data_IF_736503848591
#
_entry.id   IF_736503848591
#
_cell.length_a   1.000
_cell.length_b   1.000
_cell.length_c   1.000
_cell.angle_alpha   90.00
_cell.angle_beta   90.00
_cell.angle_gamma   90.00
#
_symmetry.space_group_name_H-M   'P 1'
#
loop_
_entity.id
_entity.type
_entity.pdbx_description
1 polymer ?
#
# COMPACT_ATOMS: atom_id res chain seq x y z
N UNK A 1 17.62 -4.37 -26.73
CA UNK A 1 16.17 -3.92 -26.32
C UNK A 1 16.15 -4.42 -24.38
N UNK A 2 15.62 -3.16 -23.75
CA UNK A 2 15.89 -3.79 -21.87
C UNK A 2 14.25 -3.28 -22.12
N UNK A 3 13.88 -4.61 -21.04
CA UNK A 3 12.42 -3.91 -20.79
C UNK A 3 12.71 -3.32 -19.35
N UNK A 4 12.21 -2.43 -19.20
CA UNK A 4 11.73 -1.15 -18.02
C UNK A 4 10.89 -1.13 -17.31
N UNK A 5 9.96 -2.37 -18.02
CA UNK A 5 8.59 -2.48 -16.90
C UNK A 5 8.42 -2.53 -15.55
N UNK A 6 8.34 -1.90 -15.18
CA UNK A 6 8.60 -2.49 -13.33
C UNK A 6 9.83 -2.07 -12.56
N UNK A 7 10.47 -1.20 -13.05
CA UNK A 7 11.88 -0.41 -12.68
C UNK A 7 12.19 0.36 -12.64
N UNK A 8 13.12 1.29 -11.77
CA UNK A 8 12.90 2.87 -11.13
C UNK A 8 14.00 3.56 -12.41
N UNK A 9 13.84 3.02 -13.64
CA UNK A 9 14.28 4.09 -14.29
C UNK A 9 13.94 5.62 -14.35
N UNK A 10 13.83 6.63 -14.54
CA UNK A 10 13.44 8.20 -14.24
C UNK A 10 14.39 8.79 -15.58
N UNK A 11 13.59 9.58 -16.47
CA UNK A 11 14.46 10.94 -17.33
C UNK A 11 15.08 11.54 -15.89
N UNK A 12 16.14 12.38 -16.60
CA UNK A 12 17.29 12.84 -15.49
C UNK A 12 17.37 12.38 -14.59
N UNK A 13 17.37 10.53 -13.93
CA UNK A 13 18.02 9.78 -13.35
C UNK A 13 19.44 9.02 -13.57
N UNK A 14 20.25 8.90 -12.70
CA UNK A 14 21.08 7.90 -13.05
C UNK A 14 20.99 6.46 -13.45
N UNK A 15 21.88 5.82 -14.28
CA UNK A 15 22.19 4.90 -14.22
C UNK A 15 23.32 3.63 -13.91
N UNK A 16 23.45 2.73 -13.57
CA UNK A 16 24.63 2.43 -13.48
C UNK A 16 24.98 0.95 -14.38
N UNK A 17 26.02 1.11 -15.28
CA UNK A 17 25.49 -0.44 -16.25
C UNK A 17 27.14 -0.80 -15.29
N UNK A 18 27.05 -2.24 -15.61
CA UNK A 18 28.16 -3.45 -14.80
C UNK A 18 28.16 -4.09 -15.65
N UNK A 19 29.80 -4.52 -15.64
CA UNK A 19 30.24 -5.48 -16.72
C UNK A 19 30.76 -6.99 -15.59
N UNK A 20 31.63 -7.16 -16.21
CA UNK A 20 32.02 -8.65 -15.67
C UNK A 20 32.70 -8.59 -14.36
N UNK A 21 33.47 -7.38 -13.99
CA UNK A 21 34.10 -7.52 -12.94
C UNK A 21 33.81 -6.31 -12.19
N UNK A 22 34.27 -5.90 -10.91
CA UNK A 22 34.10 -5.50 -10.03
C UNK A 22 34.25 -3.59 -10.63
N UNK A 23 35.24 -3.36 -11.68
CA UNK A 23 35.88 -2.38 -12.03
C UNK A 23 35.19 -1.77 -13.38
N UNK A 24 34.55 -2.99 -13.80
CA UNK A 24 33.74 -2.64 -15.56
C UNK A 24 31.89 -1.73 -15.02
N UNK A 25 32.83 -0.46 -14.65
CA UNK A 25 31.22 0.25 -14.10
C UNK A 25 31.31 1.11 -15.19
N UNK A 26 29.99 1.78 -15.54
CA UNK A 26 29.75 3.46 -16.08
C UNK A 26 28.55 3.50 -15.44
N UNK A 27 28.63 4.84 -15.03
CA UNK A 27 27.29 5.69 -14.62
C UNK A 27 26.88 7.07 -15.53
N UNK A 28 25.74 6.78 -15.73
CA UNK A 28 25.20 7.60 -16.68
C UNK A 28 23.83 8.02 -16.92
N UNK A 29 23.51 9.20 -17.12
CA UNK A 29 22.30 9.74 -17.14
C UNK A 29 21.25 9.73 -18.16
N UNK A 30 19.81 9.08 -17.40
CA UNK A 30 18.99 8.95 -18.61
C UNK A 30 18.29 9.92 -19.05
N UNK A 31 18.39 9.96 -20.15
CA UNK A 31 17.61 11.37 -21.05
C UNK A 31 15.71 11.14 -21.14
N UNK A 32 15.35 9.62 -21.33
CA UNK A 32 13.99 9.53 -21.71
C UNK A 32 14.22 7.77 -21.30
N UNK A 33 13.24 7.44 -20.78
CA UNK A 33 12.37 5.47 -20.92
C UNK A 33 11.46 5.58 -21.74
N UNK A 34 11.63 4.56 -22.30
CA UNK A 34 10.37 4.05 -23.39
C UNK A 34 10.22 2.26 -22.63
N UNK A 35 9.46 1.50 -22.69
CA UNK A 35 8.87 0.42 -22.45
C UNK A 35 10.02 -0.53 -22.61
N UNK A 36 10.56 -0.63 -23.91
CA UNK A 36 11.61 -1.20 -24.26
C UNK A 36 13.19 -0.96 -24.28
N UNK A 37 13.37 0.63 -24.19
CA UNK A 37 14.34 1.39 -24.74
C UNK A 37 14.83 2.33 -23.31
N UNK A 38 16.27 3.05 -22.79
CA UNK A 38 16.68 3.92 -22.29
C UNK A 38 17.31 4.65 -23.44
N UNK A 39 17.10 5.42 -23.59
CA UNK A 39 17.98 6.63 -23.89
C UNK A 39 18.57 7.61 -22.90
N UNK A 40 19.72 7.50 -23.17
CA UNK A 40 21.42 8.28 -22.38
C UNK A 40 21.13 9.66 -22.89
N UNK A 41 21.69 10.85 -22.06
CA UNK A 41 21.70 11.87 -22.34
C UNK A 41 23.02 11.96 -22.82
N UNK A 42 23.95 11.21 -23.06
CA UNK A 42 25.46 11.24 -23.28
C UNK A 42 25.75 9.86 -23.98
N UNK A 43 26.48 9.26 -24.96
CA UNK A 43 27.13 8.64 -25.56
C UNK A 43 27.82 7.65 -24.38
N UNK A 44 27.97 6.61 -24.47
CA UNK A 44 28.46 5.28 -23.48
C UNK A 44 29.99 5.73 -23.97
N UNK A 45 30.94 5.50 -23.13
CA UNK A 45 32.07 6.03 -22.77
C UNK A 45 33.08 4.61 -23.40
N UNK A 46 32.19 3.35 -22.72
CA UNK A 46 33.47 2.16 -23.36
C UNK A 46 32.08 1.69 -24.13
N UNK A 47 32.27 0.21 -25.06
CA UNK A 47 31.50 -0.37 -25.55
C UNK A 47 30.82 -1.99 -24.74
N UNK A 48 29.79 -2.04 -24.61
CA UNK A 48 29.33 -2.88 -23.82
C UNK A 48 28.52 -4.14 -24.38
N UNK A 49 29.12 -5.33 -24.13
CA UNK A 49 28.00 -6.38 -24.32
C UNK A 49 27.40 -6.46 -24.29
N UNK A 50 26.22 -7.48 -25.31
CA UNK A 50 24.77 -7.70 -25.24
C UNK A 50 24.95 -8.68 -23.53
N UNK A 51 23.46 -8.19 -23.06
CA UNK A 51 23.49 -8.72 -21.79
C UNK A 51 24.09 -7.98 -20.22
N UNK A 52 24.81 -6.81 -20.45
CA UNK A 52 25.43 -6.24 -19.98
C UNK A 52 24.21 -5.61 -18.44
N UNK A 53 24.25 -5.63 -17.23
CA UNK A 53 22.95 -5.84 -16.52
C UNK A 53 23.42 -3.73 -16.17
N UNK A 54 22.33 -3.30 -16.33
CA UNK A 54 21.72 -1.72 -16.35
C UNK A 54 21.18 -1.76 -14.80
N UNK A 55 21.24 -1.02 -14.16
CA UNK A 55 20.95 -0.29 -13.14
C UNK A 55 20.28 1.18 -12.52
N UNK A 56 19.38 1.34 -11.73
CA UNK A 56 19.14 2.61 -11.24
C UNK A 56 19.65 2.84 -10.60
N UNK A 57 20.27 4.66 -10.43
CA UNK A 57 21.57 4.59 -9.62
C UNK A 57 20.76 5.72 -9.18
N UNK A 58 20.74 6.32 -7.54
CA UNK A 58 20.79 7.25 -7.16
C UNK A 58 21.83 7.86 -5.85
N UNK A 59 22.39 9.06 -6.05
CA UNK A 59 23.31 9.97 -5.05
C UNK A 59 22.57 10.13 -3.56
N UNK A 60 23.85 9.70 -3.23
CA UNK A 60 23.36 9.05 -1.45
C UNK A 60 25.03 9.40 -0.84
N UNK A 61 24.62 9.74 0.73
CA UNK A 61 26.30 9.71 1.28
C UNK A 61 25.73 8.15 2.60
N UNK A 62 26.53 8.13 2.97
CA UNK A 62 26.90 7.49 4.12
C UNK A 62 26.29 7.62 5.24
N UNK A 63 25.36 7.47 6.22
CA UNK A 63 25.09 8.12 7.65
C UNK A 63 26.10 8.02 8.51
N UNK A 64 26.12 6.47 8.83
CA UNK A 64 27.07 6.09 9.86
C UNK A 64 28.58 5.64 8.80
N UNK A 65 29.14 5.47 9.46
CA UNK A 65 30.64 5.05 9.84
C UNK A 65 30.36 2.86 9.18
N UNK A 66 30.77 2.46 8.20
CA UNK A 66 30.61 1.68 7.55
C UNK A 66 31.17 0.63 8.92
N UNK A 67 30.87 -0.63 9.41
CA UNK A 67 30.98 -1.46 9.99
C UNK A 67 31.70 -2.60 8.95
N UNK A 68 32.97 -3.12 9.26
CA UNK A 68 33.43 -4.24 8.98
C UNK A 68 33.91 -5.31 9.95
N UNK A 69 33.16 -6.35 9.26
CA UNK A 69 33.69 -7.50 10.53
C UNK A 69 34.56 -8.45 9.51
N UNK A 70 35.65 -8.87 10.12
CA UNK A 70 36.40 -9.87 9.36
C UNK A 70 36.11 -11.14 9.41
N UNK A 71 35.72 -12.27 8.99
CA UNK A 71 35.27 -13.71 8.80
C UNK A 71 36.13 -14.46 9.07
N UNK A 72 37.18 -14.15 7.73
CA UNK A 72 38.37 -15.10 7.31
C UNK A 72 38.88 -14.25 6.51
N UNK A 73 40.43 -14.59 6.49
CA UNK A 73 41.43 -13.81 5.57
C UNK A 73 40.95 -13.26 4.01
N UNK A 74 39.77 -14.41 3.64
CA UNK A 74 39.36 -14.10 2.63
C UNK A 74 37.66 -13.29 2.36
N UNK A 75 37.14 -13.64 3.24
CA UNK A 75 36.08 -12.72 3.30
C UNK A 75 35.72 -12.07 4.68
N UNK A 76 34.97 -10.98 3.94
CA UNK A 76 34.69 -9.75 4.84
C UNK A 76 32.95 -9.68 5.19
N UNK A 77 32.24 -9.23 6.05
CA UNK A 77 30.96 -8.73 6.14
C UNK A 77 31.33 -7.45 6.09
N UNK A 78 30.70 -6.25 5.34
CA UNK A 78 30.27 -4.55 5.60
C UNK A 78 28.70 -4.61 5.73
N UNK A 79 28.82 -3.73 6.62
CA UNK A 79 27.28 -3.10 6.74
C UNK A 79 27.57 -1.59 6.59
N UNK A 80 26.66 -1.01 5.38
CA UNK A 80 26.48 0.71 5.57
C UNK A 80 25.25 0.98 5.80
N UNK A 81 25.15 1.54 5.95
CA UNK A 81 23.60 2.67 5.70
C UNK A 81 23.84 4.32 5.27
N UNK A 82 22.69 4.64 3.89
CA UNK A 82 23.38 5.27 3.12
C UNK A 82 22.12 6.20 3.40
N UNK A 83 21.95 7.46 3.48
CA UNK A 83 21.19 8.42 3.42
C UNK A 83 20.71 9.11 1.44
N UNK A 84 19.73 8.84 1.01
CA UNK A 84 19.49 9.33 -0.77
C UNK A 84 19.26 11.02 -0.33
N UNK A 85 20.40 11.48 -1.63
CA UNK A 85 20.29 12.76 -1.43
C UNK A 85 18.96 13.40 -2.32
N UNK A 86 18.33 12.79 -3.26
CA UNK A 86 17.82 12.99 -3.89
C UNK A 86 16.39 12.61 -2.85
N UNK A 87 15.44 14.05 -3.11
CA UNK A 87 13.91 13.61 -2.83
C UNK A 87 13.20 12.68 -3.36
N UNK A 88 13.09 11.49 -2.86
CA UNK A 88 12.70 10.29 -2.79
C UNK A 88 10.64 10.16 -3.12
N UNK A 89 10.70 11.33 -3.25
CA UNK A 89 9.00 11.70 -4.13
C UNK A 89 8.98 11.44 -5.60
N UNK A 90 9.60 10.48 -5.80
CA UNK A 90 8.94 9.92 -7.31
C UNK A 90 7.58 9.67 -7.48
N UNK A 91 7.09 10.49 -8.25
CA UNK A 91 6.11 9.74 -8.10
C UNK A 91 5.66 8.45 -9.05
N UNK A 92 5.02 7.51 -8.10
CA UNK A 92 4.96 5.69 -8.20
C UNK A 92 4.75 6.11 -10.02
N UNK A 93 5.09 5.11 -10.63
CA UNK A 93 5.14 4.34 -12.10
C UNK A 93 3.39 4.23 -11.93
N UNK A 94 2.36 4.15 -11.23
CA UNK A 94 1.61 3.60 -10.93
C UNK A 94 0.62 4.23 -9.86
N UNK A 95 -0.16 4.82 -10.32
CA UNK A 95 -0.80 5.56 -9.11
C UNK A 95 -1.73 4.97 -8.45
N UNK A 96 -1.87 5.06 -6.83
CA UNK A 96 -2.56 3.80 -6.07
C UNK A 96 -4.13 4.31 -6.08
N UNK A 97 -5.21 3.24 -6.44
CA UNK A 97 -6.28 3.32 -6.45
C UNK A 97 -6.85 4.78 -5.55
N UNK A 98 -7.61 5.54 -5.97
CA UNK A 98 -8.02 6.90 -4.79
C UNK A 98 -9.19 6.85 -4.71
N UNK A 99 -10.03 6.45 -3.68
CA UNK A 99 -11.07 6.93 -3.30
C UNK A 99 -11.49 7.90 -1.94
N UNK A 100 -12.63 8.76 -2.33
CA UNK A 100 -12.72 10.10 -1.64
C UNK A 100 -11.37 10.67 -1.21
N UNK A 101 -10.62 11.21 -2.17
CA UNK A 101 -9.47 11.66 -2.25
C UNK A 101 -8.08 10.98 -1.24
N UNK A 102 -8.26 10.35 -0.85
CA UNK A 102 -7.24 9.11 -0.29
C UNK A 102 -7.29 8.12 -0.81
N UNK A 103 -5.48 7.37 -1.07
CA UNK A 103 -5.42 5.89 -1.82
C UNK A 103 -5.70 5.13 -1.07
N UNK A 104 -6.43 3.83 -1.38
CA UNK A 104 -6.38 2.52 -0.78
C UNK A 104 -5.66 1.31 -1.05
N UNK A 105 -5.15 0.97 0.54
CA UNK A 105 -4.32 -0.54 0.54
C UNK A 105 -5.12 -1.42 -0.15
N UNK A 106 -4.65 -1.66 -1.65
CA UNK A 106 -4.96 -2.85 -2.38
C UNK A 106 -4.81 -4.60 -1.81
N UNK A 107 -3.55 -4.39 -1.31
CA UNK A 107 -3.10 -5.86 -0.95
C UNK A 107 -3.38 -6.17 0.44
N UNK A 108 -4.24 -7.63 0.00
CA UNK A 108 -4.32 -8.23 0.81
C UNK A 108 -3.40 -9.06 2.12
N UNK A 109 -3.74 -8.51 3.39
CA UNK A 109 -2.69 -9.42 4.27
C UNK A 109 -2.69 -10.89 3.33
N UNK A 110 -1.44 -11.88 4.42
CA UNK A 110 -0.88 -12.92 4.32
C UNK A 110 -2.09 -13.46 5.21
N UNK A 111 -2.41 -14.58 5.14
CA UNK A 111 -3.75 -14.89 5.78
C UNK A 111 -2.79 -15.79 6.52
N UNK A 112 -1.78 -16.79 6.18
CA UNK A 112 -1.03 -17.75 7.01
C UNK A 112 -0.13 -16.68 7.96
N UNK A 113 -0.51 -15.70 8.66
CA UNK A 113 0.12 -14.95 9.59
C UNK A 113 -1.64 -14.69 10.50
N UNK A 114 -1.55 -14.73 11.75
CA UNK A 114 -2.06 -14.14 12.48
C UNK A 114 -1.98 -12.70 12.43
N UNK A 115 -3.22 -11.72 12.34
CA UNK A 115 -3.44 -10.84 11.68
C UNK A 115 -3.55 -9.80 13.69
N UNK A 116 -2.28 -9.39 13.98
CA UNK A 116 -2.49 -8.56 15.24
C UNK A 116 -3.16 -7.24 15.26
N UNK A 117 -4.18 -7.21 16.44
CA UNK A 117 -4.70 -5.92 16.80
C UNK A 117 -4.66 -5.65 17.85
N UNK A 118 -4.11 -4.36 18.11
CA UNK A 118 -4.21 -3.88 19.51
C UNK A 118 -4.99 -2.66 20.18
N UNK A 119 -5.82 -2.48 21.24
CA UNK A 119 -6.54 -1.10 21.10
C UNK A 119 -5.74 -0.79 22.40
N UNK A 120 -5.40 0.70 21.68
CA UNK A 120 -4.36 1.63 22.65
C UNK A 120 -5.45 3.12 23.00
N UNK A 121 -5.29 3.71 23.41
CA UNK A 121 -5.48 4.59 24.46
C UNK A 121 -4.53 5.69 25.25
N UNK A 122 -4.36 6.94 24.83
CA UNK A 122 -3.69 7.49 25.26
C UNK A 122 -4.21 7.98 26.69
N UNK A 123 -3.35 7.26 27.53
CA UNK A 123 -3.67 7.61 29.10
C UNK A 123 -2.77 7.75 29.73
N UNK A 124 -2.72 9.56 30.34
CA UNK A 124 -1.71 10.23 31.31
C UNK A 124 -2.16 9.41 32.75
N UNK A 125 -1.72 9.55 33.34
CA UNK A 125 -1.14 9.33 34.99
C UNK A 125 -0.64 9.43 35.96
N UNK A 126 -1.50 10.50 36.66
CA UNK A 126 -0.73 11.69 37.89
C UNK A 126 -0.47 10.66 39.20
N UNK A 127 0.39 9.77 39.55
CA UNK A 127 0.44 9.67 40.81
C UNK A 127 1.59 10.55 41.68
N UNK A 128 0.87 11.09 42.76
CA UNK A 128 2.06 11.81 43.74
C UNK A 128 2.55 10.69 44.70
N UNK A 129 1.83 9.45 44.85
CA UNK A 129 2.37 8.58 46.07
C UNK A 129 1.47 8.90 47.13
N UNK A 130 0.70 9.76 47.32
CA UNK A 130 -0.25 10.62 48.60
C UNK A 130 -1.55 10.08 48.59
N UNK A 131 -1.94 9.32 47.21
CA UNK A 131 -3.46 8.72 47.28
C UNK A 131 -3.82 8.21 46.05
N UNK A 132 -5.31 8.17 45.24
CA UNK A 132 -5.14 7.02 44.52
C UNK A 132 -5.09 8.03 43.12
N UNK A 133 -4.30 7.45 42.33
CA UNK A 133 -3.82 7.89 40.74
C UNK A 133 -4.60 8.13 40.35
N UNK A 134 -4.63 9.58 39.70
CA UNK A 134 -5.16 10.21 38.93
C UNK A 134 -5.30 10.15 37.54
N UNK A 135 -6.46 9.59 36.35
CA UNK A 135 -6.43 9.37 35.20
C UNK A 135 -6.70 9.87 34.37
N UNK A 136 -6.33 10.80 33.53
CA UNK A 136 -6.94 11.78 32.30
C UNK A 136 -6.51 10.86 31.12
N UNK A 137 -7.57 11.12 30.81
CA UNK A 137 -7.77 10.82 28.80
C UNK A 137 -7.64 11.85 27.80
N UNK A 138 -6.65 12.10 27.39
CA UNK A 138 -6.63 13.52 26.58
C UNK A 138 -7.43 13.27 25.23
N UNK A 139 -7.17 11.97 24.77
CA UNK A 139 -7.91 11.50 22.91
C UNK A 139 -9.32 11.66 22.92
N UNK A 140 -9.87 10.95 24.53
CA UNK A 140 -11.19 10.63 24.34
C UNK A 140 -11.71 9.90 23.54
N UNK A 141 -10.92 8.91 22.60
CA UNK A 141 -11.29 7.57 22.36
C UNK A 141 -9.79 6.39 21.66
N UNK A 142 -10.42 5.58 21.80
CA UNK A 142 -9.36 4.21 21.46
C UNK A 142 -8.92 3.82 20.10
N UNK A 143 -7.84 4.08 20.15
CA UNK A 143 -7.03 4.03 18.90
C UNK A 143 -6.56 2.47 18.67
N UNK A 144 -7.40 1.81 16.93
CA UNK A 144 -6.88 0.44 16.84
C UNK A 144 -5.76 0.39 15.75
N UNK A 145 -4.73 -0.22 16.41
CA UNK A 145 -3.45 -0.40 15.59
C UNK A 145 -3.76 -1.94 15.41
N UNK A 146 -3.32 -1.94 13.62
CA UNK A 146 -3.60 -3.04 13.62
C UNK A 146 -2.52 -3.35 12.23
N UNK A 147 -1.11 -4.83 12.61
CA UNK A 147 -0.16 -4.83 11.82
C UNK A 147 -1.02 -5.77 10.33
N UNK A 148 -0.28 -5.52 9.48
CA UNK A 148 -0.63 -6.39 7.96
C UNK A 148 0.76 -6.86 7.87
N UNK A 149 0.99 -7.99 7.64
CA UNK A 149 1.97 -8.85 6.56
C UNK A 149 1.95 -9.08 5.45
N UNK A 150 1.87 -8.66 4.30
CA UNK A 150 1.56 -8.78 2.80
C UNK A 150 2.87 -9.45 2.18
N UNK A 151 2.46 -10.75 1.50
CA UNK A 151 3.69 -11.33 0.57
C UNK A 151 3.49 -10.85 -0.76
N UNK A 152 4.49 -10.00 -1.75
CA UNK A 152 4.27 -9.67 -2.52
C UNK A 152 4.64 -10.78 -3.73
N UNK A 153 4.26 -10.68 -4.55
CA UNK A 153 4.47 -11.89 -5.79
C UNK A 153 4.71 -11.04 -6.93
N UNK A 154 5.84 -11.10 -7.36
CA UNK A 154 6.63 -10.58 -8.92
C UNK A 154 6.77 -9.44 -8.88
N UNK A 155 7.45 -8.60 -9.67
CA UNK A 155 7.82 -7.43 -9.75
C UNK A 155 6.71 -6.24 -10.00
N UNK A 156 5.32 -6.38 -10.72
CA UNK A 156 3.81 -5.38 -10.45
C UNK A 156 3.85 -5.58 -9.08
N UNK A 157 3.72 -6.20 -8.32
CA UNK A 157 2.91 -6.00 -7.13
C UNK A 157 4.20 -5.11 -6.26
N UNK A 158 5.22 -5.86 -6.33
CA UNK A 158 6.09 -4.97 -5.72
C UNK A 158 6.46 -3.01 -6.31
N UNK A 159 6.27 -3.13 -7.01
CA UNK A 159 6.33 -1.38 -7.55
C UNK A 159 4.73 -0.67 -7.40
N UNK A 160 3.73 -1.57 -8.12
CA UNK A 160 2.36 -0.90 -6.76
C UNK A 160 2.34 -0.89 -5.64
N UNK A 161 2.98 -1.39 -4.76
CA UNK A 161 3.25 -1.34 -3.07
C UNK A 161 4.18 -0.07 -2.65
N UNK A 162 5.59 -0.31 -3.56
CA UNK A 162 6.52 1.05 -3.24
C UNK A 162 5.49 2.24 -3.95
N UNK A 163 4.81 2.33 -5.23
CA UNK A 163 3.76 3.45 -5.42
C UNK A 163 3.19 4.10 -4.31
N UNK A 164 2.15 3.08 -3.83
CA UNK A 164 1.50 3.37 -2.88
C UNK A 164 2.52 4.12 -1.67
N UNK A 165 3.68 3.37 -0.83
CA UNK A 165 4.58 4.00 0.10
C UNK A 165 5.13 5.67 -0.66
N UNK A 166 5.43 5.69 -1.59
CA UNK A 166 5.62 6.97 -2.39
C UNK A 166 4.31 7.97 -2.26
N UNK A 167 3.59 7.32 -2.83
CA UNK A 167 1.89 8.49 -2.00
C UNK A 167 1.85 8.91 -1.24
N UNK A 168 2.16 7.74 0.10
CA UNK A 168 1.57 7.96 1.40
C UNK A 168 2.73 8.75 2.31
N UNK A 169 3.78 9.44 0.92
CA UNK A 169 4.86 9.98 2.09
C UNK A 169 5.35 9.39 3.06
N UNK A 170 5.78 8.27 3.36
CA UNK A 170 5.93 6.98 4.66
C UNK A 170 4.57 7.52 5.35
N UNK A 171 4.36 7.83 6.76
CA UNK A 171 3.40 7.85 7.36
C UNK A 171 2.27 9.47 7.22
N UNK A 172 2.75 10.22 6.46
CA UNK A 172 2.49 11.41 6.12
C UNK A 172 0.66 11.58 6.00
N UNK A 173 0.31 10.82 4.88
CA UNK A 173 -0.98 11.29 4.19
C UNK A 173 -1.70 9.90 4.72
N UNK A 174 -3.10 9.36 4.98
CA UNK A 174 -3.40 8.44 5.48
C UNK A 174 -4.15 7.92 3.75
N UNK A 175 -4.66 6.39 4.73
CA UNK A 175 -4.95 5.69 3.69
C UNK A 175 -6.31 4.79 3.82
N UNK A 176 -7.15 4.33 3.16
CA UNK A 176 -8.05 3.47 3.36
C UNK A 176 -7.32 2.05 3.79
N UNK A 177 -8.20 1.33 4.83
CA UNK A 177 -7.43 -0.08 4.77
C UNK A 177 -8.60 -0.87 4.98
N UNK A 178 -8.75 -1.57 4.09
CA UNK A 178 -10.10 -2.90 3.99
C UNK A 178 -9.81 -4.12 5.26
N UNK A 179 -10.93 -4.43 5.63
CA UNK A 179 -11.09 -5.46 6.65
C UNK A 179 -9.83 -6.86 6.15
N UNK A 180 -10.45 -6.71 5.27
CA UNK A 180 -10.14 -7.84 4.20
C UNK A 180 -10.94 -9.30 4.31
N UNK A 181 -12.03 -8.69 5.12
CA UNK A 181 -13.25 -10.16 5.58
C UNK A 181 -14.49 -9.64 4.76
N UNK A 182 -14.88 -11.24 5.03
CA UNK A 182 -16.56 -11.12 4.77
C UNK A 182 -17.51 -10.75 5.71
N UNK A 183 -17.34 -8.94 6.12
CA UNK A 183 -18.80 -8.47 6.62
C UNK A 183 -19.78 -8.35 6.41
N UNK A 184 -20.00 -8.34 4.99
CA UNK A 184 -21.27 -8.27 4.69
C UNK A 184 -21.77 -9.72 3.80
N UNK A 185 -22.59 -10.51 3.87
CA UNK A 185 -23.06 -11.37 2.98
C UNK A 185 -24.28 -10.64 1.83
N UNK A 186 -24.03 -10.36 0.72
CA UNK A 186 -24.78 -9.94 -0.22
C UNK A 186 -26.36 -11.43 -0.53
N UNK A 187 -27.40 -10.82 -0.48
CA UNK A 187 -28.31 -11.46 -0.44
C UNK A 187 -29.23 -11.39 -2.05
N UNK A 188 -29.42 -10.34 -2.08
CA UNK A 188 -29.94 -10.01 -3.91
C UNK A 188 -28.60 -9.31 -4.83
N UNK A 189 -29.10 -9.68 -5.76
CA UNK A 189 -28.64 -9.09 -7.14
C UNK A 189 -28.32 -7.67 -6.93
N UNK A 190 -26.92 -6.97 -7.22
CA UNK A 190 -27.09 -5.52 -7.40
C UNK A 190 -27.17 -4.81 -8.78
N UNK A 191 -28.09 -4.33 -9.03
CA UNK A 191 -28.40 -3.69 -9.89
C UNK A 191 -28.23 -2.41 -10.52
N UNK A 192 -27.13 -2.07 -11.14
CA UNK A 192 -26.07 -0.58 -12.07
C UNK A 192 -27.29 0.75 -12.04
N UNK A 193 -28.61 0.67 -11.99
CA UNK A 193 -29.91 1.15 -11.77
C UNK A 193 -29.87 1.79 -10.23
N UNK A 194 -29.85 1.31 -9.17
CA UNK A 194 -29.99 0.58 -8.04
C UNK A 194 -29.21 1.03 -6.70
N UNK A 195 -28.98 1.70 -5.70
CA UNK A 195 -27.96 2.41 -4.94
C UNK A 195 -28.44 1.19 -3.97
N UNK A 196 -29.25 0.91 -3.80
CA UNK A 196 -29.44 -0.68 -3.05
C UNK A 196 -28.68 -1.79 -3.15
N UNK A 197 -28.18 -1.83 -1.95
CA UNK A 197 -27.73 -3.01 -1.04
C UNK A 197 -28.16 -4.46 -0.32
N UNK A 198 -29.07 -5.15 -0.32
CA UNK A 198 -29.29 -6.17 0.40
C UNK A 198 -28.74 -6.79 0.90
N UNK A 199 -28.10 -6.95 2.22
CA UNK A 199 -27.29 -8.02 3.19
C UNK A 199 -28.03 -8.87 3.71
N UNK A 200 -27.64 -9.85 4.08
CA UNK A 200 -28.23 -10.50 5.68
C UNK A 200 -27.67 -9.92 6.62
N UNK A 201 -28.74 -9.69 7.84
CA UNK A 201 -28.58 -8.92 9.39
C UNK A 201 -27.38 -9.45 10.15
N UNK A 202 -26.84 -8.25 9.78
CA UNK A 202 -25.71 -8.33 10.85
C UNK A 202 -25.85 -7.14 11.82
N UNK A 203 -27.14 -6.37 12.21
CA UNK A 203 -27.42 -5.47 13.00
C UNK A 203 -26.65 -4.39 12.38
N UNK A 204 -26.39 -3.78 11.11
CA UNK A 204 -25.49 -2.94 10.91
C UNK A 204 -26.32 -1.68 10.86
N UNK A 205 -28.03 -1.73 10.35
CA UNK A 205 -28.92 -0.93 10.43
C UNK A 205 -28.90 -0.52 11.48
N UNK A 206 -28.96 -1.30 12.90
CA UNK A 206 -28.82 -0.23 14.01
C UNK A 206 -28.01 0.46 14.65
N UNK A 207 -26.84 -0.78 14.49
CA UNK A 207 -25.41 -0.25 15.27
C UNK A 207 -24.55 0.30 14.42
N UNK A 208 -24.16 0.10 13.13
CA UNK A 208 -23.51 0.12 12.08
C UNK A 208 -23.37 1.42 12.09
N UNK A 209 -24.78 1.70 11.20
CA UNK A 209 -24.69 3.29 10.26
C UNK A 209 -24.63 4.00 11.46
N UNK A 210 -24.52 4.17 12.70
CA UNK A 210 -24.73 5.47 14.27
C UNK A 210 -22.64 5.48 13.96
N UNK A 211 -22.16 4.91 13.45
CA UNK A 211 -20.71 4.85 13.31
C UNK A 211 -20.27 5.72 12.21
N UNK A 212 -19.52 6.50 12.66
CA UNK A 212 -18.57 7.70 11.23
C UNK A 212 -17.81 7.02 10.43
N UNK A 213 -17.29 6.03 11.47
CA UNK A 213 -16.16 4.70 10.79
C UNK A 213 -16.43 3.61 10.26
N UNK A 214 -17.79 3.28 10.01
CA UNK A 214 -17.86 2.04 9.41
C UNK A 214 -18.92 1.94 7.98
N UNK A 215 -19.46 3.07 7.22
CA UNK A 215 -19.81 3.40 6.23
C UNK A 215 -19.31 3.62 5.00
N UNK A 216 -17.99 3.32 4.72
CA UNK A 216 -17.06 3.18 3.65
C UNK A 216 -16.92 1.81 3.13
N UNK A 217 -17.61 0.95 1.83
CA UNK A 217 -17.26 -0.12 2.09
C UNK A 217 -16.56 -0.74 0.67
N UNK A 218 -15.81 -1.80 0.33
CA UNK A 218 -14.97 -2.26 -0.46
C UNK A 218 -16.05 -3.64 -1.08
N UNK A 219 -16.32 -3.79 -2.48
CA UNK A 219 -17.08 -5.19 -3.26
C UNK A 219 -16.20 -5.58 -3.39
N UNK A 220 -15.60 -6.69 -3.69
CA UNK A 220 -14.26 -7.21 -4.82
C UNK A 220 -15.44 -8.63 -5.05
N UNK A 221 -15.07 -8.60 -6.09
CA UNK A 221 -15.75 -9.74 -6.99
C UNK A 221 -14.80 -11.11 -7.32
N UNK A 222 -15.10 -12.30 -7.89
CA UNK A 222 -14.46 -13.23 -8.12
C UNK A 222 -13.30 -12.90 -9.01
N UNK A 223 -13.97 -11.91 -10.09
CA UNK A 223 -12.98 -11.84 -11.22
C UNK A 223 -12.03 -10.51 -11.38
N UNK A 224 -12.03 -9.81 -9.74
CA UNK A 224 -10.81 -9.06 -8.97
C UNK A 224 -11.23 -7.95 -9.39
N UNK A 225 -12.53 -7.62 -9.81
CA UNK A 225 -12.92 -5.92 -9.87
C UNK A 225 -13.30 -5.70 -8.41
N UNK A 226 -13.29 -4.35 -8.33
CA UNK A 226 -13.52 -4.08 -7.09
C UNK A 226 -14.10 -2.57 -7.13
N UNK A 227 -14.92 -2.31 -6.34
CA UNK A 227 -15.77 -0.84 -6.16
C UNK A 227 -15.57 -0.73 -4.84
N UNK A 228 -15.80 0.69 -4.63
CA UNK A 228 -15.46 1.61 -3.58
C UNK A 228 -17.07 2.31 -3.12
N UNK A 229 -17.28 2.30 -2.48
CA UNK A 229 -19.14 3.18 -1.93
C UNK A 229 -19.19 3.58 -0.39
N UNK A 230 -19.96 4.53 -0.34
CA UNK A 230 -20.20 5.16 0.65
C UNK A 230 -21.69 4.61 1.22
N UNK A 231 -21.81 3.93 2.25
CA UNK A 231 -23.35 4.20 2.84
C UNK A 231 -23.95 4.72 3.26
N UNK A 232 -25.50 5.25 2.65
CA UNK A 232 -25.33 6.97 3.43
C UNK A 232 -26.60 6.54 4.35
N UNK A 233 -27.48 5.20 4.26
CA UNK A 233 -28.31 4.82 4.75
C UNK A 233 -28.63 3.32 4.79
N UNK A 234 -29.37 2.65 6.42
CA UNK A 234 -29.29 1.64 6.01
C UNK A 234 -30.82 1.52 7.15
N UNK A 235 -31.72 0.35 6.52
CA UNK A 235 -33.01 -0.29 7.26
C UNK A 235 -32.91 -1.81 7.43
N UNK A 236 -33.66 -1.99 8.48
CA UNK A 236 -33.97 -3.15 8.64
C UNK A 236 -35.42 -3.64 7.69
N UNK A 237 -35.08 -4.83 6.56
CA UNK A 237 -36.22 -5.34 6.04
C UNK A 237 -37.09 -6.18 7.13
N UNK A 238 -36.49 -7.20 7.43
CA UNK A 238 -37.01 -8.22 8.29
C UNK A 238 -35.98 -9.14 9.34
N UNK A 239 -36.13 -9.86 10.09
CA UNK A 239 -35.29 -10.65 11.08
C UNK A 239 -34.11 -11.11 10.24
N UNK A 240 -33.84 -11.49 9.07
CA UNK A 240 -32.46 -12.06 8.72
C UNK A 240 -31.91 -11.38 7.40
N UNK A 241 -32.65 -10.27 7.00
CA UNK A 241 -32.08 -9.04 5.66
C UNK A 241 -32.35 -7.50 6.56
N UNK A 242 -31.06 -6.69 6.14
CA UNK A 242 -31.21 -5.25 5.88
C UNK A 242 -31.20 -4.94 4.92
N UNK A 243 -30.82 -4.03 4.46
CA UNK A 243 -31.15 -3.00 3.24
C UNK A 243 -30.18 -1.53 3.33
N UNK A 244 -29.27 -1.61 2.80
CA UNK A 244 -28.02 -0.56 2.70
C UNK A 244 -28.26 0.34 1.67
N UNK A 245 -28.24 1.99 1.45
CA UNK A 245 -28.47 2.35 0.65
C UNK A 245 -26.81 3.24 0.58
N UNK A 246 -26.21 2.74 -0.70
CA UNK A 246 -25.10 3.53 -1.21
C UNK A 246 -25.04 4.66 -1.77
N UNK A 247 -24.33 5.81 -1.70
CA UNK A 247 -24.25 6.68 -2.49
C UNK A 247 -24.08 6.69 -4.18
N UNK A 248 -23.64 5.62 -4.02
CA UNK A 248 -23.93 5.82 -6.19
C UNK A 248 -24.45 3.93 -6.31
N UNK A 249 -24.89 3.64 -7.35
CA UNK A 249 -25.03 2.44 -7.74
C UNK A 249 -23.84 1.58 -8.44
N UNK A 250 -23.35 0.41 -8.75
CA UNK A 250 -22.43 0.52 -9.76
C UNK A 250 -22.40 0.14 -11.09
N UNK A 251 -21.49 0.18 -11.75
CA UNK A 251 -21.37 0.46 -13.15
C UNK A 251 -22.19 -0.79 -13.92
N UNK A 252 -22.49 -1.97 -13.23
CA UNK A 252 -22.97 -2.73 -13.96
C UNK A 252 -23.46 -3.96 -13.21
N UNK A 253 -24.42 -4.70 -13.41
CA UNK A 253 -24.85 -5.81 -12.56
C UNK A 253 -24.15 -7.07 -11.88
N UNK A 254 -24.33 -7.28 -10.57
CA UNK A 254 -23.69 -8.78 -10.09
C UNK A 254 -24.36 -9.07 -9.08
N UNK A 255 -24.45 -10.23 -9.57
CA UNK A 255 -25.23 -11.56 -8.62
C UNK A 255 -24.13 -11.75 -7.51
N UNK A 256 -25.37 -12.49 -6.43
CA UNK A 256 -24.61 -12.23 -4.98
C UNK A 256 -23.39 -13.28 -5.23
N UNK A 257 -23.54 -14.31 -6.07
CA UNK A 257 -22.54 -15.55 -6.29
C UNK A 257 -21.19 -14.97 -7.18
N UNK A 258 -20.91 -13.40 -7.50
CA UNK A 258 -20.11 -12.90 -7.98
C UNK A 258 -19.09 -12.23 -6.87
N UNK A 259 -19.69 -12.08 -6.17
CA UNK A 259 -19.70 -11.35 -4.79
C UNK A 259 -18.35 -12.18 -4.32
N UNK A 260 -16.65 -11.54 -4.11
CA UNK A 260 -15.93 -12.51 -3.03
C UNK A 260 -16.21 -12.02 -1.73
N UNK A 261 -15.62 -10.64 -1.32
CA UNK A 261 -16.19 -10.37 0.05
C UNK A 261 -16.42 -8.66 -0.50
#
# INVERSE_FOLDING_TARGET
PCSTDGREFVPGGLALLRGATAWDVEVVEIQSVEPTKINLARPLAASWPRGTRIYPAVLGSLEQHPDHLRVTDSAESISAVFRVATASDSVGITPPTIYRGRPVLETAPDENIDLSRALERMTLMLDNKTGIPKRTDPSGQTFILQAHRSLLHGRAEHVAHRGLLYYLQGRFKALWVPSFADDLTVVTALVYTSPALTVRSTGYARFGITSKTRRDIRIELHDGTTFHRHIVAAAIIDADTEQLEMDSPLDRNVSPGEVRR
#
